data_IF_249139299543
#
_entry.id   IF_249139299543
#
_cell.length_a   1.000
_cell.length_b   1.000
_cell.length_c   1.000
_cell.angle_alpha   90.00
_cell.angle_beta   90.00
_cell.angle_gamma   90.00
#
_symmetry.space_group_name_H-M   'P 1'
#
loop_
_entity.id
_entity.type
_entity.pdbx_description
1 polymer ?
2 non-polymer ?
3 non-polymer ?
4 non-polymer ?
5 water ?
#
# COMPACT_ATOMS: atom_id res chain seq x y z
N UNK A 2 15.18 30.61 16.75
CA UNK A 2 14.82 29.39 15.96
C UNK A 2 13.51 28.75 16.43
N UNK A 3 13.02 29.14 17.60
CA UNK A 3 11.70 28.68 18.10
C UNK A 3 10.49 29.15 17.25
N UNK A 4 10.64 30.25 16.51
CA UNK A 4 9.63 30.70 15.54
C UNK A 4 9.50 29.76 14.29
N UNK A 5 10.59 29.06 13.94
CA UNK A 5 10.61 28.14 12.79
C UNK A 5 10.31 26.71 13.19
N UNK A 6 10.29 26.47 14.51
CA UNK A 6 10.04 25.12 15.05
C UNK A 6 8.75 25.10 15.87
N UNK A 7 8.23 23.90 16.13
CA UNK A 7 6.98 23.78 16.86
C UNK A 7 6.92 22.43 17.56
N UNK A 8 6.05 22.34 18.56
CA UNK A 8 5.68 21.07 19.15
C UNK A 8 4.50 20.55 18.34
N UNK A 9 4.60 19.31 17.90
CA UNK A 9 3.59 18.76 17.01
C UNK A 9 2.90 17.68 17.74
N UNK A 10 1.57 17.79 17.80
CA UNK A 10 0.67 16.81 18.44
C UNK A 10 -0.38 16.35 17.43
N UNK A 11 -1.04 15.19 17.70
CA UNK A 11 -2.10 14.75 16.82
C UNK A 11 -3.25 15.72 16.84
N UNK A 12 -3.83 15.97 15.67
CA UNK A 12 -5.08 16.76 15.52
C UNK A 12 -5.95 15.94 14.61
N UNK A 13 -7.05 15.44 15.15
CA UNK A 13 -7.93 14.59 14.36
C UNK A 13 -9.15 15.39 13.82
N UNK A 14 -9.19 15.65 12.53
CA UNK A 14 -10.34 16.37 11.91
C UNK A 14 -11.16 15.37 11.12
N UNK A 15 -12.35 15.05 11.62
CA UNK A 15 -13.29 14.15 10.93
C UNK A 15 -12.69 12.80 10.54
N UNK A 16 -12.16 12.08 11.53
CA UNK A 16 -11.49 10.77 11.35
C UNK A 16 -10.10 10.83 10.66
N UNK A 17 -9.71 12.01 10.13
CA UNK A 17 -8.39 12.20 9.45
C UNK A 17 -7.39 12.84 10.45
N UNK A 18 -6.19 12.27 10.63
CA UNK A 18 -5.18 12.94 11.45
C UNK A 18 -4.46 13.93 10.54
N UNK A 19 -4.55 15.22 10.84
CA UNK A 19 -4.06 16.26 9.89
C UNK A 19 -2.66 16.74 10.20
N UNK A 20 -2.01 16.11 11.17
CA UNK A 20 -0.62 16.43 11.50
C UNK A 20 0.23 15.14 11.41
N UNK A 21 1.55 15.28 11.35
CA UNK A 21 2.44 14.15 11.30
C UNK A 21 3.68 14.62 11.97
N UNK A 22 4.31 13.73 12.71
CA UNK A 22 5.49 14.12 13.47
C UNK A 22 6.76 13.62 12.76
N UNK A 23 7.65 14.53 12.35
CA UNK A 23 8.81 14.07 11.54
C UNK A 23 9.73 13.07 12.25
N UNK A 24 9.98 13.27 13.54
CA UNK A 24 10.86 12.39 14.27
C UNK A 24 10.24 11.02 14.48
N UNK A 25 8.95 11.01 14.81
CA UNK A 25 8.22 9.77 14.95
C UNK A 25 8.14 8.98 13.67
N UNK A 26 7.97 9.66 12.55
CA UNK A 26 7.93 8.98 11.24
C UNK A 26 9.28 8.34 10.93
N UNK A 27 10.36 9.08 11.21
CA UNK A 27 11.69 8.53 11.11
C UNK A 27 11.86 7.28 11.99
N UNK A 28 11.41 7.35 13.25
CA UNK A 28 11.46 6.18 14.15
C UNK A 28 10.65 4.96 13.66
N UNK A 29 9.54 5.24 13.00
CA UNK A 29 8.66 4.22 12.47
C UNK A 29 9.27 3.53 11.26
N UNK A 30 9.87 4.34 10.40
CA UNK A 30 10.64 3.81 9.27
C UNK A 30 11.80 2.95 9.75
N UNK A 31 12.52 3.43 10.77
CA UNK A 31 13.71 2.76 11.30
C UNK A 31 13.32 1.40 11.89
N UNK A 32 12.22 1.38 12.66
CA UNK A 32 11.63 0.16 13.20
C UNK A 32 11.30 -0.89 12.10
N UNK A 33 10.72 -0.44 10.99
CA UNK A 33 10.43 -1.31 9.84
C UNK A 33 11.73 -1.86 9.22
N UNK A 34 12.72 -0.99 9.01
CA UNK A 34 14.05 -1.40 8.59
C UNK A 34 14.66 -2.46 9.56
N UNK A 35 14.67 -2.15 10.86
CA UNK A 35 15.24 -3.06 11.87
C UNK A 35 14.53 -4.41 11.90
N UNK A 36 13.24 -4.43 11.61
CA UNK A 36 12.50 -5.68 11.43
C UNK A 36 13.11 -6.49 10.32
N UNK A 37 13.21 -5.91 9.12
CA UNK A 37 13.78 -6.57 7.94
C UNK A 37 15.23 -7.08 8.19
N UNK A 38 16.09 -6.24 8.78
CA UNK A 38 17.49 -6.63 8.95
C UNK A 38 17.64 -7.69 10.06
N UNK A 39 16.77 -7.62 11.07
CA UNK A 39 16.70 -8.66 12.13
C UNK A 39 16.29 -10.01 11.56
N UNK A 40 15.27 -10.02 10.70
CA UNK A 40 14.81 -11.27 10.09
C UNK A 40 15.89 -11.83 9.17
N UNK A 41 16.59 -10.93 8.48
CA UNK A 41 17.72 -11.32 7.64
C UNK A 41 17.50 -11.02 6.16
N UNK A 42 18.59 -11.08 5.38
CA UNK A 42 18.56 -10.80 3.94
C UNK A 42 17.63 -11.75 3.16
N UNK A 43 17.08 -11.30 2.04
CA UNK A 43 16.31 -12.16 1.12
C UNK A 43 17.12 -12.50 -0.14
N UNK A 44 17.33 -13.78 -0.38
CA UNK A 44 18.10 -14.28 -1.52
C UNK A 44 17.32 -14.16 -2.84
N UNK A 45 18.02 -13.76 -3.91
CA UNK A 45 17.49 -13.74 -5.29
C UNK A 45 16.39 -12.71 -5.58
N UNK A 46 16.52 -11.55 -4.96
CA UNK A 46 15.55 -10.48 -5.13
C UNK A 46 16.01 -9.56 -6.23
N UNK A 47 15.13 -8.62 -6.64
CA UNK A 47 15.44 -7.65 -7.67
C UNK A 47 16.50 -6.68 -7.14
N UNK A 48 17.24 -6.06 -8.04
CA UNK A 48 18.32 -5.15 -7.61
C UNK A 48 18.00 -3.70 -7.94
N UNK A 49 17.04 -3.48 -8.82
CA UNK A 49 16.68 -2.16 -9.29
C UNK A 49 15.14 -2.15 -9.33
N UNK A 50 14.56 -1.43 -8.37
CA UNK A 50 13.12 -1.53 -8.08
C UNK A 50 12.48 -0.17 -8.22
N UNK A 51 11.44 -0.10 -9.03
CA UNK A 51 10.53 1.00 -9.04
C UNK A 51 9.28 0.66 -8.17
N UNK A 52 9.03 1.42 -7.10
CA UNK A 52 7.77 1.38 -6.31
C UNK A 52 6.86 2.59 -6.60
N UNK A 53 5.71 2.34 -7.21
CA UNK A 53 4.64 3.34 -7.43
C UNK A 53 3.70 3.34 -6.20
N UNK A 54 3.80 4.41 -5.39
CA UNK A 54 3.04 4.54 -4.12
C UNK A 54 4.00 4.10 -3.03
N UNK A 55 5.13 4.78 -2.90
CA UNK A 55 6.21 4.26 -2.08
C UNK A 55 6.38 4.91 -0.71
N UNK A 56 5.51 5.84 -0.35
CA UNK A 56 5.72 6.70 0.85
C UNK A 56 5.04 6.22 2.15
N UNK A 57 4.01 5.37 2.06
CA UNK A 57 3.26 4.90 3.23
C UNK A 57 2.78 3.48 3.02
N UNK A 58 2.38 2.84 4.10
CA UNK A 58 1.68 1.53 4.06
C UNK A 58 2.45 0.46 3.32
N UNK A 59 1.73 -0.29 2.51
CA UNK A 59 2.35 -1.43 1.83
C UNK A 59 3.43 -1.06 0.79
N UNK A 60 3.28 0.06 0.11
CA UNK A 60 4.33 0.43 -0.87
C UNK A 60 5.61 0.83 -0.17
N UNK A 61 5.47 1.55 0.95
CA UNK A 61 6.62 1.88 1.78
C UNK A 61 7.33 0.60 2.27
N UNK A 62 6.53 -0.36 2.75
CA UNK A 62 7.08 -1.62 3.23
C UNK A 62 7.77 -2.41 2.10
N UNK A 63 7.21 -2.37 0.87
CA UNK A 63 7.87 -2.96 -0.29
C UNK A 63 9.23 -2.29 -0.54
N UNK A 64 9.27 -0.97 -0.40
CA UNK A 64 10.52 -0.25 -0.65
C UNK A 64 11.56 -0.64 0.36
N UNK A 65 11.12 -0.73 1.62
CA UNK A 65 12.04 -1.08 2.72
C UNK A 65 12.56 -2.52 2.57
N UNK A 66 11.65 -3.46 2.29
CA UNK A 66 12.03 -4.86 1.98
C UNK A 66 13.01 -4.99 0.79
N UNK A 67 12.70 -4.33 -0.33
CA UNK A 67 13.57 -4.35 -1.50
C UNK A 67 14.97 -3.81 -1.19
N UNK A 68 15.00 -2.63 -0.58
CA UNK A 68 16.24 -1.98 -0.19
C UNK A 68 17.05 -2.72 0.86
N UNK A 69 16.44 -2.97 2.02
CA UNK A 69 17.19 -3.44 3.20
C UNK A 69 17.11 -4.97 3.43
N UNK A 70 16.23 -5.66 2.70
CA UNK A 70 16.19 -7.11 2.68
C UNK A 70 16.87 -7.70 1.47
N UNK A 71 16.62 -7.14 0.28
CA UNK A 71 17.22 -7.61 -1.00
C UNK A 71 18.41 -6.78 -1.50
N UNK A 72 18.74 -5.68 -0.82
CA UNK A 72 19.83 -4.83 -1.22
C UNK A 72 19.59 -4.03 -2.48
N UNK A 73 18.32 -3.75 -2.78
CA UNK A 73 17.98 -3.04 -4.01
C UNK A 73 18.18 -1.55 -3.94
N UNK A 74 18.63 -1.01 -5.06
CA UNK A 74 18.50 0.41 -5.39
C UNK A 74 17.01 0.66 -5.64
N UNK A 75 16.44 1.72 -5.07
CA UNK A 75 15.02 1.98 -5.24
C UNK A 75 14.67 3.39 -5.74
N UNK A 76 13.80 3.42 -6.77
CA UNK A 76 13.16 4.63 -7.26
C UNK A 76 11.71 4.62 -6.78
N UNK A 77 11.31 5.60 -5.94
CA UNK A 77 9.93 5.66 -5.43
C UNK A 77 9.14 6.82 -6.06
N UNK A 78 7.85 6.60 -6.24
CA UNK A 78 6.95 7.61 -6.77
C UNK A 78 5.82 7.67 -5.72
N UNK A 79 5.38 8.90 -5.38
CA UNK A 79 4.33 9.10 -4.42
C UNK A 79 3.78 10.50 -4.62
N UNK A 80 2.80 10.87 -3.79
CA UNK A 80 2.11 12.15 -3.91
C UNK A 80 1.89 12.66 -2.47
N UNK A 81 2.78 13.51 -1.99
CA UNK A 81 2.82 13.86 -0.56
C UNK A 81 3.00 15.38 -0.44
N UNK A 82 2.71 15.94 0.74
CA UNK A 82 2.86 17.39 0.95
C UNK A 82 4.09 17.62 1.81
N UNK A 83 5.09 18.35 1.26
CA UNK A 83 6.24 18.83 2.03
C UNK A 83 5.79 19.58 3.29
N UNK A 84 6.58 19.53 4.37
CA UNK A 84 6.35 20.41 5.52
C UNK A 84 6.65 21.87 5.23
N UNK A 85 6.02 22.77 5.96
CA UNK A 85 6.47 24.16 6.00
C UNK A 85 6.30 24.72 7.39
N UNK A 86 6.81 25.92 7.57
CA UNK A 86 6.80 26.54 8.86
C UNK A 86 5.36 26.57 9.37
N UNK A 87 5.15 26.17 10.63
CA UNK A 87 3.78 26.09 11.20
C UNK A 87 2.82 25.03 10.66
N UNK A 88 3.27 24.22 9.69
CA UNK A 88 2.38 23.35 8.93
C UNK A 88 3.08 22.00 8.59
N UNK A 89 2.96 21.00 9.48
CA UNK A 89 3.54 19.70 9.28
C UNK A 89 3.16 19.15 7.93
N UNK A 90 4.11 18.45 7.30
CA UNK A 90 3.85 17.84 5.98
C UNK A 90 3.12 16.54 6.22
N UNK A 91 2.85 15.79 5.17
CA UNK A 91 2.19 14.50 5.35
C UNK A 91 3.14 13.42 5.88
N UNK A 92 2.58 12.39 6.50
CA UNK A 92 3.40 11.33 7.09
C UNK A 92 4.30 10.68 6.02
N UNK A 93 3.76 10.47 4.82
CA UNK A 93 4.52 9.92 3.72
C UNK A 93 5.74 10.76 3.31
N UNK A 94 5.64 12.08 3.46
CA UNK A 94 6.76 12.97 3.19
C UNK A 94 7.88 12.68 4.17
N UNK A 95 7.54 12.70 5.47
CA UNK A 95 8.52 12.40 6.52
C UNK A 95 9.06 10.99 6.45
N UNK A 96 8.21 10.03 6.05
CA UNK A 96 8.63 8.64 5.89
C UNK A 96 9.72 8.51 4.83
N UNK A 97 9.51 9.15 3.71
CA UNK A 97 10.45 9.13 2.58
C UNK A 97 11.70 9.87 2.90
N UNK A 98 11.59 10.99 3.64
CA UNK A 98 12.77 11.73 4.07
C UNK A 98 13.66 10.77 4.89
N UNK A 99 13.04 10.02 5.80
CA UNK A 99 13.75 9.06 6.67
C UNK A 99 14.32 7.91 5.84
N UNK A 100 13.56 7.43 4.86
CA UNK A 100 14.05 6.38 3.96
C UNK A 100 15.32 6.82 3.23
N UNK A 101 15.28 7.98 2.59
CA UNK A 101 16.46 8.48 1.88
C UNK A 101 17.69 8.54 2.80
N UNK A 102 17.49 9.05 4.04
CA UNK A 102 18.54 9.15 5.05
C UNK A 102 19.12 7.75 5.39
N UNK A 103 18.26 6.77 5.66
CA UNK A 103 18.75 5.44 6.02
C UNK A 103 19.36 4.69 4.82
N UNK A 104 18.81 4.89 3.63
CA UNK A 104 19.37 4.29 2.45
C UNK A 104 20.81 4.74 2.25
N UNK A 105 21.02 6.05 2.27
CA UNK A 105 22.35 6.66 2.12
C UNK A 105 23.35 6.17 3.18
N UNK A 106 22.91 6.06 4.43
CA UNK A 106 23.77 5.45 5.48
C UNK A 106 24.26 4.06 5.12
N UNK A 107 23.43 3.29 4.41
CA UNK A 107 23.80 1.94 4.03
C UNK A 107 24.43 1.88 2.64
N UNK A 108 24.62 3.03 2.02
CA UNK A 108 25.19 3.14 0.67
C UNK A 108 24.28 2.61 -0.41
N UNK A 109 22.95 2.75 -0.25
CA UNK A 109 22.00 2.33 -1.28
C UNK A 109 21.44 3.53 -2.01
N UNK A 110 21.34 3.44 -3.32
CA UNK A 110 20.62 4.46 -4.10
C UNK A 110 19.15 4.65 -3.62
N UNK A 111 18.74 5.90 -3.46
CA UNK A 111 17.32 6.25 -3.20
C UNK A 111 17.02 7.56 -3.89
N UNK A 112 16.06 7.52 -4.79
CA UNK A 112 15.59 8.71 -5.49
C UNK A 112 14.09 8.62 -5.50
N UNK A 113 13.42 9.76 -5.41
CA UNK A 113 11.96 9.76 -5.38
C UNK A 113 11.41 10.87 -6.26
N UNK A 114 10.19 10.63 -6.73
CA UNK A 114 9.45 11.53 -7.59
C UNK A 114 8.10 11.79 -6.89
N UNK A 115 7.82 13.06 -6.61
CA UNK A 115 6.61 13.47 -5.93
C UNK A 115 5.69 14.10 -6.98
N UNK A 116 4.53 13.48 -7.23
CA UNK A 116 3.62 13.96 -8.26
C UNK A 116 2.59 12.89 -8.58
N UNK A 117 1.66 13.25 -9.46
CA UNK A 117 0.57 12.37 -9.84
C UNK A 117 1.01 11.22 -10.77
N UNK A 118 1.07 10.01 -10.23
CA UNK A 118 1.48 8.81 -10.95
C UNK A 118 0.55 8.38 -12.09
N UNK A 119 -0.66 8.96 -12.09
CA UNK A 119 -1.68 8.73 -13.09
C UNK A 119 -1.35 9.55 -14.37
N UNK A 120 -0.50 10.59 -14.25
CA UNK A 120 -0.10 11.46 -15.37
C UNK A 120 1.05 10.93 -16.24
N UNK A 121 1.06 11.31 -17.52
CA UNK A 121 2.16 10.91 -18.42
C UNK A 121 3.46 11.61 -18.05
N UNK A 122 3.35 12.86 -17.63
CA UNK A 122 4.46 13.68 -17.14
C UNK A 122 5.28 12.91 -16.12
N UNK A 123 4.64 12.46 -15.04
CA UNK A 123 5.36 11.71 -14.02
C UNK A 123 5.96 10.42 -14.55
N UNK A 124 5.24 9.70 -15.42
CA UNK A 124 5.79 8.50 -16.06
C UNK A 124 7.09 8.87 -16.84
N UNK A 125 7.06 10.00 -17.55
CA UNK A 125 8.25 10.49 -18.26
C UNK A 125 9.40 10.82 -17.32
N UNK A 126 9.13 11.56 -16.24
CA UNK A 126 10.17 11.88 -15.25
C UNK A 126 10.78 10.60 -14.67
N UNK A 127 9.92 9.60 -14.43
CA UNK A 127 10.33 8.31 -13.88
C UNK A 127 11.25 7.56 -14.88
N UNK A 128 10.86 7.58 -16.14
CA UNK A 128 11.63 6.93 -17.21
C UNK A 128 13.01 7.58 -17.26
N UNK A 129 13.03 8.91 -17.28
CA UNK A 129 14.27 9.71 -17.37
C UNK A 129 15.18 9.39 -16.19
N UNK A 130 14.60 9.29 -14.99
CA UNK A 130 15.35 8.92 -13.80
C UNK A 130 16.00 7.54 -13.95
N UNK A 131 15.25 6.52 -14.36
CA UNK A 131 15.81 5.18 -14.56
C UNK A 131 16.99 5.17 -15.58
N UNK A 132 16.81 5.88 -16.70
CA UNK A 132 17.80 5.96 -17.78
C UNK A 132 19.11 6.55 -17.30
N UNK A 133 19.02 7.63 -16.54
CA UNK A 133 20.18 8.34 -16.05
C UNK A 133 20.96 7.52 -15.00
N UNK A 134 20.23 6.76 -14.18
CA UNK A 134 20.78 6.22 -12.94
C UNK A 134 20.91 4.71 -12.93
N UNK A 135 19.92 4.03 -13.47
CA UNK A 135 19.83 2.60 -13.23
C UNK A 135 20.02 1.80 -14.51
N UNK A 136 19.76 2.41 -15.67
CA UNK A 136 19.73 1.70 -16.94
C UNK A 136 18.35 1.09 -17.10
N UNK A 137 18.03 0.10 -16.27
CA UNK A 137 16.70 -0.54 -16.26
C UNK A 137 16.29 -0.88 -14.83
N UNK A 138 15.02 -1.24 -14.61
CA UNK A 138 14.58 -1.81 -13.33
C UNK A 138 14.14 -3.29 -13.47
N UNK A 139 14.32 -4.10 -12.42
CA UNK A 139 14.01 -5.54 -12.52
C UNK A 139 12.60 -5.80 -11.98
N UNK A 140 12.06 -4.84 -11.24
CA UNK A 140 10.78 -5.05 -10.54
C UNK A 140 10.04 -3.74 -10.41
N UNK A 141 8.73 -3.81 -10.63
CA UNK A 141 7.82 -2.69 -10.52
C UNK A 141 6.71 -3.09 -9.56
N UNK A 142 6.65 -2.38 -8.44
CA UNK A 142 5.61 -2.58 -7.43
C UNK A 142 4.55 -1.52 -7.65
N UNK A 143 3.29 -1.95 -7.79
CA UNK A 143 2.21 -1.03 -7.99
C UNK A 143 1.33 -1.00 -6.75
N UNK A 144 1.39 0.11 -6.04
CA UNK A 144 0.78 0.19 -4.73
C UNK A 144 0.12 1.55 -4.48
N UNK A 145 -0.63 2.05 -5.47
CA UNK A 145 -1.33 3.32 -5.33
C UNK A 145 -2.66 3.13 -4.65
N UNK A 146 -2.98 4.02 -3.72
CA UNK A 146 -4.34 4.02 -3.16
C UNK A 146 -4.79 5.43 -3.33
N UNK A 147 -5.84 5.64 -4.09
CA UNK A 147 -6.29 7.01 -4.30
C UNK A 147 -7.82 7.11 -4.40
N UNK A 148 -8.41 8.23 -3.96
CA UNK A 148 -9.85 8.40 -4.18
C UNK A 148 -10.22 8.92 -5.57
N UNK A 149 -9.24 9.36 -6.35
CA UNK A 149 -9.54 9.94 -7.61
C UNK A 149 -8.39 9.77 -8.62
N UNK A 150 -8.75 9.95 -9.90
CA UNK A 150 -7.79 9.87 -10.99
C UNK A 150 -8.18 10.84 -12.08
N UNK A 151 -7.19 11.58 -12.59
CA UNK A 151 -7.36 12.40 -13.80
C UNK A 151 -6.85 11.54 -14.94
N UNK A 152 -7.74 11.22 -15.89
CA UNK A 152 -7.34 10.36 -17.01
C UNK A 152 -6.28 11.09 -17.84
N UNK A 153 -5.11 10.45 -18.08
CA UNK A 153 -4.01 11.17 -18.71
C UNK A 153 -4.30 11.62 -20.16
N UNK A 154 -5.14 10.87 -20.87
CA UNK A 154 -5.45 11.17 -22.29
C UNK A 154 -6.64 12.13 -22.39
N UNK A 155 -7.75 11.81 -21.71
CA UNK A 155 -9.02 12.55 -21.87
C UNK A 155 -9.19 13.73 -20.91
N UNK A 156 -8.36 13.79 -19.87
CA UNK A 156 -8.48 14.83 -18.83
C UNK A 156 -9.60 14.65 -17.81
N UNK A 157 -10.37 13.56 -17.96
CA UNK A 157 -11.53 13.33 -17.11
C UNK A 157 -11.15 13.00 -15.66
N UNK A 158 -11.84 13.63 -14.71
CA UNK A 158 -11.69 13.33 -13.29
C UNK A 158 -12.68 12.23 -12.87
N UNK A 159 -12.15 11.06 -12.51
CA UNK A 159 -12.94 9.94 -12.00
C UNK A 159 -12.81 9.94 -10.51
N UNK A 160 -13.90 9.61 -9.82
CA UNK A 160 -13.93 9.52 -8.37
C UNK A 160 -14.34 8.12 -7.97
N UNK A 161 -13.59 7.51 -7.06
CA UNK A 161 -14.00 6.17 -6.62
C UNK A 161 -15.10 6.26 -5.56
N UNK A 162 -15.89 5.19 -5.47
CA UNK A 162 -16.96 5.05 -4.47
C UNK A 162 -16.72 3.77 -3.65
N UNK A 163 -17.16 3.78 -2.39
CA UNK A 163 -17.07 2.59 -1.56
C UNK A 163 -18.51 2.18 -1.20
N UNK A 164 -19.16 1.50 -2.15
CA UNK A 164 -20.56 1.15 -2.03
C UNK A 164 -20.77 -0.30 -2.43
N UNK A 165 -21.85 -0.91 -1.92
CA UNK A 165 -22.23 -2.25 -2.40
C UNK A 165 -22.73 -2.19 -3.84
N UNK A 166 -22.86 -3.36 -4.47
CA UNK A 166 -23.53 -3.52 -5.78
C UNK A 166 -24.79 -4.35 -5.62
N UNK A 167 -25.87 -3.92 -6.27
CA UNK A 167 -27.13 -4.65 -6.17
C UNK A 167 -28.04 -4.10 -5.09
N UNK A 168 -28.01 -4.74 -3.91
CA UNK A 168 -28.79 -4.27 -2.77
C UNK A 168 -27.99 -3.35 -1.84
N UNK A 169 -28.70 -2.42 -1.19
CA UNK A 169 -28.14 -1.68 -0.05
C UNK A 169 -27.74 -2.64 1.08
N UNK A 170 -26.75 -2.23 1.87
CA UNK A 170 -26.22 -3.07 2.95
C UNK A 170 -26.17 -2.34 4.30
N UNK A 171 -26.52 -3.05 5.36
CA UNK A 171 -26.34 -2.57 6.73
C UNK A 171 -24.94 -2.95 7.22
N UNK A 172 -24.08 -1.97 7.47
CA UNK A 172 -22.74 -2.26 8.02
C UNK A 172 -22.53 -1.75 9.43
N UNK A 173 -22.24 -2.68 10.32
CA UNK A 173 -21.87 -2.36 11.68
C UNK A 173 -20.44 -1.79 11.67
N UNK A 174 -20.20 -0.79 12.49
CA UNK A 174 -18.93 -0.09 12.53
C UNK A 174 -18.61 0.43 13.91
N UNK A 175 -17.42 1.00 14.04
CA UNK A 175 -17.04 1.69 15.26
C UNK A 175 -16.63 3.12 14.88
N UNK A 176 -17.34 4.10 15.44
CA UNK A 176 -17.02 5.51 15.24
C UNK A 176 -15.88 5.77 16.25
N UNK A 177 -14.67 5.99 15.73
CA UNK A 177 -13.47 6.13 16.58
C UNK A 177 -13.38 7.46 17.35
N UNK A 178 -14.11 8.46 16.88
CA UNK A 178 -14.22 9.72 17.58
C UNK A 178 -15.14 9.59 18.80
N UNK A 179 -16.36 9.06 18.61
CA UNK A 179 -17.30 9.00 19.73
C UNK A 179 -17.17 7.68 20.49
N UNK A 180 -16.39 6.75 19.96
CA UNK A 180 -16.25 5.43 20.59
C UNK A 180 -17.61 4.77 20.80
N UNK A 181 -18.42 4.78 19.74
CA UNK A 181 -19.69 4.07 19.73
C UNK A 181 -19.72 3.03 18.59
N UNK A 182 -20.25 1.86 18.93
CA UNK A 182 -20.61 0.82 17.98
C UNK A 182 -21.90 1.37 17.40
N UNK A 183 -21.97 1.44 16.08
CA UNK A 183 -23.22 1.83 15.39
C UNK A 183 -23.24 1.33 13.94
N UNK A 184 -24.45 1.18 13.40
CA UNK A 184 -24.65 0.65 12.06
C UNK A 184 -25.00 1.79 11.16
N UNK A 185 -24.60 1.70 9.89
CA UNK A 185 -25.24 2.54 8.87
C UNK A 185 -25.52 1.75 7.59
N UNK A 186 -26.40 2.29 6.76
CA UNK A 186 -26.83 1.64 5.55
C UNK A 186 -26.20 2.39 4.39
N UNK A 187 -25.59 1.67 3.44
CA UNK A 187 -25.07 2.27 2.21
C UNK A 187 -25.89 1.86 0.97
N UNK A 188 -26.24 2.84 0.15
CA UNK A 188 -27.02 2.58 -1.03
C UNK A 188 -26.17 1.89 -2.09
N UNK A 189 -26.81 1.10 -2.97
CA UNK A 189 -26.01 0.43 -3.99
C UNK A 189 -25.40 1.44 -4.99
N UNK A 190 -24.21 1.12 -5.51
CA UNK A 190 -23.55 1.98 -6.49
C UNK A 190 -24.26 2.00 -7.83
N UNK A 191 -24.27 3.18 -8.45
CA UNK A 191 -24.77 3.35 -9.81
C UNK A 191 -23.69 2.85 -10.79
N UNK A 192 -24.12 2.42 -11.98
CA UNK A 192 -23.20 1.92 -13.02
C UNK A 192 -22.06 2.92 -13.27
N UNK A 193 -22.39 4.20 -13.17
CA UNK A 193 -21.44 5.29 -13.25
C UNK A 193 -20.38 5.25 -12.13
N UNK A 194 -20.83 5.06 -10.88
CA UNK A 194 -19.89 4.95 -9.76
C UNK A 194 -19.04 3.68 -9.82
N UNK A 195 -19.58 2.61 -10.39
CA UNK A 195 -18.80 1.39 -10.57
C UNK A 195 -17.67 1.63 -11.60
N UNK A 196 -18.01 2.28 -12.72
CA UNK A 196 -17.03 2.50 -13.80
C UNK A 196 -15.95 3.48 -13.32
N UNK A 197 -16.36 4.50 -12.59
CA UNK A 197 -15.41 5.44 -12.02
C UNK A 197 -14.45 4.76 -11.05
N UNK A 198 -14.95 3.82 -10.26
CA UNK A 198 -14.11 3.11 -9.26
C UNK A 198 -13.12 2.19 -9.96
N UNK A 199 -13.60 1.53 -11.02
CA UNK A 199 -12.74 0.71 -11.87
C UNK A 199 -11.68 1.58 -12.60
N UNK A 200 -12.09 2.77 -13.07
CA UNK A 200 -11.11 3.74 -13.62
C UNK A 200 -10.00 4.14 -12.63
N UNK A 201 -10.35 4.37 -11.36
CA UNK A 201 -9.38 4.79 -10.37
C UNK A 201 -8.52 3.64 -9.80
N UNK A 202 -9.21 2.60 -9.30
CA UNK A 202 -8.54 1.54 -8.56
C UNK A 202 -8.38 0.21 -9.31
N UNK A 203 -8.85 0.15 -10.57
CA UNK A 203 -8.59 -1.01 -11.41
C UNK A 203 -7.18 -0.93 -12.00
N UNK A 204 -6.96 -1.68 -13.08
CA UNK A 204 -5.61 -1.94 -13.50
C UNK A 204 -5.14 -1.19 -14.72
N UNK A 205 -5.97 -0.32 -15.28
CA UNK A 205 -5.53 0.43 -16.48
C UNK A 205 -4.17 1.17 -16.26
N UNK A 206 -4.12 2.01 -15.22
CA UNK A 206 -2.90 2.79 -14.97
C UNK A 206 -1.66 1.90 -14.73
N UNK A 207 -1.82 0.76 -14.07
CA UNK A 207 -0.77 -0.24 -13.98
C UNK A 207 -0.28 -0.69 -15.37
N UNK A 208 -1.23 -1.00 -16.25
CA UNK A 208 -0.93 -1.29 -17.67
C UNK A 208 -0.20 -0.14 -18.36
N UNK A 209 -0.72 1.08 -18.22
CA UNK A 209 -0.10 2.24 -18.84
C UNK A 209 1.34 2.43 -18.38
N UNK A 210 1.61 2.12 -17.09
CA UNK A 210 3.00 2.08 -16.54
C UNK A 210 3.89 1.06 -17.24
N UNK A 211 3.47 -0.21 -17.28
CA UNK A 211 4.34 -1.27 -17.79
C UNK A 211 4.57 -1.07 -19.29
N UNK A 212 3.54 -0.61 -20.01
CA UNK A 212 3.69 -0.25 -21.43
C UNK A 212 4.63 0.93 -21.63
N UNK A 213 4.59 1.93 -20.75
CA UNK A 213 5.46 3.10 -20.90
C UNK A 213 6.94 2.77 -20.64
N UNK A 214 7.19 1.99 -19.59
CA UNK A 214 8.52 1.50 -19.31
C UNK A 214 9.09 0.64 -20.45
N UNK A 215 8.26 -0.24 -21.01
CA UNK A 215 8.61 -1.08 -22.16
C UNK A 215 8.95 -0.27 -23.40
N UNK A 216 8.04 0.64 -23.77
CA UNK A 216 8.17 1.45 -24.96
C UNK A 216 9.40 2.33 -24.87
N UNK A 217 9.91 2.55 -23.65
CA UNK A 217 11.14 3.33 -23.47
C UNK A 217 12.36 2.42 -23.28
N UNK A 218 12.10 1.13 -23.10
CA UNK A 218 13.18 0.14 -22.90
C UNK A 218 13.89 0.18 -21.56
N UNK A 219 13.17 0.43 -20.45
CA UNK A 219 13.81 0.38 -19.12
C UNK A 219 13.51 -0.85 -18.20
N UNK A 220 13.08 -1.97 -18.79
CA UNK A 220 12.76 -3.17 -18.02
C UNK A 220 13.66 -4.39 -18.31
N UNK A 221 14.42 -4.83 -17.30
CA UNK A 221 15.41 -5.90 -17.49
C UNK A 221 14.76 -7.25 -17.81
N UNK A 222 15.49 -8.13 -18.51
CA UNK A 222 14.96 -9.44 -18.82
C UNK A 222 14.70 -10.18 -17.50
N UNK A 223 13.62 -10.96 -17.45
CA UNK A 223 13.28 -11.66 -16.22
C UNK A 223 12.68 -10.69 -15.22
N UNK A 224 12.15 -9.57 -15.71
CA UNK A 224 11.57 -8.54 -14.84
C UNK A 224 10.30 -9.08 -14.21
N UNK A 225 9.76 -8.31 -13.30
CA UNK A 225 8.62 -8.75 -12.49
C UNK A 225 7.80 -7.55 -12.05
N UNK A 226 6.48 -7.69 -12.04
CA UNK A 226 5.65 -6.64 -11.51
C UNK A 226 4.50 -7.26 -10.73
N UNK A 227 4.12 -6.58 -9.68
CA UNK A 227 2.96 -7.01 -8.92
C UNK A 227 2.19 -5.80 -8.41
N UNK A 228 0.86 -5.92 -8.45
CA UNK A 228 -0.03 -4.95 -7.82
C UNK A 228 -0.74 -5.57 -6.59
N UNK A 229 -0.94 -4.78 -5.54
CA UNK A 229 -1.55 -5.31 -4.34
C UNK A 229 -3.08 -5.30 -4.39
N UNK A 230 -3.70 -6.31 -3.77
CA UNK A 230 -5.16 -6.45 -3.71
C UNK A 230 -5.56 -6.98 -2.31
N UNK A 231 -6.87 -6.96 -2.02
CA UNK A 231 -7.46 -7.49 -0.78
C UNK A 231 -8.67 -8.28 -1.19
N UNK A 232 -8.85 -9.48 -0.65
CA UNK A 232 -10.06 -10.26 -0.93
C UNK A 232 -10.93 -10.29 0.34
N UNK A 233 -10.28 -10.43 1.49
CA UNK A 233 -10.96 -10.39 2.79
C UNK A 233 -11.79 -11.62 3.12
N UNK A 234 -12.25 -11.65 4.36
CA UNK A 234 -13.20 -12.65 4.85
C UNK A 234 -14.60 -12.36 4.32
N UNK A 235 -15.46 -13.38 4.39
CA UNK A 235 -16.87 -13.21 4.01
C UNK A 235 -17.59 -12.03 4.63
N UNK A 236 -17.30 -11.69 5.88
CA UNK A 236 -17.87 -10.47 6.48
C UNK A 236 -17.62 -9.12 5.74
N UNK A 237 -16.51 -8.99 4.99
CA UNK A 237 -16.23 -7.77 4.21
C UNK A 237 -16.75 -7.84 2.74
N UNK A 238 -17.28 -9.00 2.34
CA UNK A 238 -17.61 -9.32 0.95
C UNK A 238 -18.65 -8.39 0.34
N UNK A 239 -19.76 -8.13 1.06
CA UNK A 239 -20.81 -7.26 0.55
C UNK A 239 -20.29 -5.87 0.18
N UNK A 240 -19.50 -5.29 1.07
CA UNK A 240 -18.98 -3.93 0.86
C UNK A 240 -17.73 -3.88 0.03
N UNK A 241 -16.82 -4.85 0.21
CA UNK A 241 -15.52 -4.79 -0.47
C UNK A 241 -15.56 -5.66 -1.72
N UNK A 242 -15.33 -6.98 -1.57
CA UNK A 242 -15.12 -7.87 -2.73
C UNK A 242 -16.22 -7.82 -3.79
N UNK A 243 -17.49 -7.79 -3.36
CA UNK A 243 -18.61 -7.69 -4.29
C UNK A 243 -19.20 -6.28 -4.44
N UNK A 244 -18.50 -5.28 -3.95
CA UNK A 244 -18.92 -3.89 -4.14
C UNK A 244 -18.15 -3.19 -5.24
N UNK A 245 -18.26 -1.86 -5.29
CA UNK A 245 -17.59 -1.06 -6.31
C UNK A 245 -16.07 -1.19 -6.25
N UNK A 246 -15.49 -1.19 -5.05
CA UNK A 246 -14.04 -1.34 -4.87
C UNK A 246 -13.61 -2.74 -5.36
N UNK A 247 -14.39 -3.78 -5.04
CA UNK A 247 -14.12 -5.13 -5.57
C UNK A 247 -14.23 -5.21 -7.09
N UNK A 248 -15.16 -4.48 -7.69
CA UNK A 248 -15.16 -4.37 -9.16
C UNK A 248 -13.79 -3.87 -9.68
N UNK A 249 -13.23 -2.85 -9.05
CA UNK A 249 -11.89 -2.40 -9.41
C UNK A 249 -10.83 -3.49 -9.21
N UNK A 250 -10.84 -4.17 -8.08
CA UNK A 250 -9.84 -5.22 -7.78
C UNK A 250 -9.90 -6.42 -8.77
N UNK A 251 -11.11 -6.69 -9.27
CA UNK A 251 -11.37 -7.74 -10.24
C UNK A 251 -10.89 -7.31 -11.62
N UNK A 252 -10.87 -6.00 -11.87
CA UNK A 252 -10.25 -5.44 -13.10
C UNK A 252 -8.75 -5.75 -13.10
N UNK A 253 -8.10 -5.59 -11.95
CA UNK A 253 -6.73 -6.02 -11.81
C UNK A 253 -6.46 -7.45 -12.24
N UNK A 254 -7.39 -8.37 -11.96
CA UNK A 254 -7.22 -9.81 -12.30
C UNK A 254 -7.28 -10.08 -13.79
N UNK A 255 -7.86 -9.12 -14.52
CA UNK A 255 -7.98 -9.13 -16.00
C UNK A 255 -6.87 -8.33 -16.67
N UNK A 256 -6.26 -7.41 -15.93
CA UNK A 256 -4.97 -6.84 -16.33
C UNK A 256 -3.76 -7.77 -16.13
N UNK A 257 -3.67 -8.47 -15.00
CA UNK A 257 -2.42 -9.18 -14.74
C UNK A 257 -2.02 -10.18 -15.84
N UNK A 258 -2.99 -10.70 -16.60
CA UNK A 258 -2.66 -11.68 -17.68
C UNK A 258 -1.88 -11.10 -18.87
N UNK A 259 -2.32 -9.96 -19.40
CA UNK A 259 -1.57 -9.33 -20.49
C UNK A 259 -0.24 -8.81 -19.98
N UNK A 260 -0.15 -8.55 -18.69
CA UNK A 260 1.12 -8.09 -18.13
C UNK A 260 2.14 -9.24 -18.10
N UNK A 261 1.72 -10.38 -17.57
CA UNK A 261 2.54 -11.57 -17.45
C UNK A 261 2.96 -12.11 -18.82
N UNK A 262 2.03 -12.12 -19.76
CA UNK A 262 2.34 -12.58 -21.09
C UNK A 262 3.51 -11.76 -21.65
N UNK A 263 3.51 -10.46 -21.42
CA UNK A 263 4.54 -9.63 -22.07
C UNK A 263 5.92 -9.82 -21.44
N UNK A 264 5.95 -10.04 -20.14
CA UNK A 264 7.21 -10.18 -19.40
C UNK A 264 7.75 -11.62 -19.46
N UNK A 265 6.87 -12.59 -19.69
CA UNK A 265 7.28 -13.98 -19.74
C UNK A 265 8.10 -14.31 -20.99
N UNK A 266 7.80 -13.63 -22.10
CA UNK A 266 8.58 -13.78 -23.32
C UNK A 266 9.85 -12.96 -23.21
N UNK A 267 9.95 -12.21 -22.12
CA UNK A 267 11.03 -11.25 -21.91
C UNK A 267 11.97 -11.76 -20.82
N UNK A 268 12.66 -12.87 -21.13
CA UNK A 268 13.51 -13.56 -20.15
C UNK A 268 12.80 -14.26 -19.00
N UNK A 269 11.57 -14.70 -19.22
CA UNK A 269 10.85 -15.44 -18.17
C UNK A 269 10.53 -14.61 -16.94
N UNK A 270 10.40 -13.31 -17.13
CA UNK A 270 9.87 -12.44 -16.10
C UNK A 270 8.56 -12.93 -15.56
N UNK A 271 7.88 -12.15 -14.73
CA UNK A 271 6.56 -12.57 -14.23
C UNK A 271 5.74 -11.42 -13.68
N UNK A 272 4.42 -11.55 -13.71
CA UNK A 272 3.56 -10.54 -13.10
C UNK A 272 2.51 -11.23 -12.24
N UNK A 273 2.18 -10.66 -11.08
CA UNK A 273 1.14 -11.26 -10.23
C UNK A 273 0.33 -10.18 -9.50
N UNK A 274 -0.98 -10.38 -9.39
CA UNK A 274 -1.75 -9.66 -8.35
C UNK A 274 -1.34 -10.33 -7.03
N UNK A 275 -0.92 -9.53 -6.05
CA UNK A 275 -0.59 -10.06 -4.70
C UNK A 275 -1.63 -9.68 -3.66
N UNK A 276 -2.16 -10.66 -2.93
CA UNK A 276 -3.23 -10.42 -1.97
C UNK A 276 -2.66 -10.33 -0.57
N UNK A 277 -2.96 -9.22 0.09
CA UNK A 277 -2.42 -8.93 1.38
C UNK A 277 -3.54 -8.81 2.40
N UNK A 278 -3.16 -8.79 3.68
CA UNK A 278 -4.12 -8.75 4.76
C UNK A 278 -4.55 -7.31 5.04
N UNK A 279 -5.65 -7.16 5.76
CA UNK A 279 -6.10 -5.87 6.24
C UNK A 279 -5.18 -5.34 7.35
N UNK A 280 -4.85 -4.05 7.23
CA UNK A 280 -4.03 -3.36 8.21
C UNK A 280 -4.60 -1.97 8.40
N UNK A 281 -4.20 -1.34 9.51
CA UNK A 281 -4.58 0.05 9.77
C UNK A 281 -3.82 0.91 8.74
N UNK A 282 -4.57 1.75 8.03
CA UNK A 282 -3.97 2.68 7.07
C UNK A 282 -4.65 4.00 7.27
N UNK A 283 -4.17 4.99 6.53
CA UNK A 283 -4.67 6.35 6.61
C UNK A 283 -6.16 6.48 6.39
N UNK A 284 -6.70 5.62 5.54
CA UNK A 284 -8.10 5.55 5.16
C UNK A 284 -8.96 4.60 6.00
N UNK A 285 -8.43 4.03 7.10
CA UNK A 285 -9.18 3.03 7.87
C UNK A 285 -10.44 3.63 8.44
N UNK A 286 -10.37 4.85 8.90
CA UNK A 286 -11.62 5.45 9.30
C UNK A 286 -12.31 6.16 8.12
N UNK A 287 -12.29 5.49 6.95
CA UNK A 287 -13.10 5.93 5.83
C UNK A 287 -14.47 5.50 6.20
N UNK A 288 -14.60 4.21 6.49
CA UNK A 288 -15.89 3.65 6.87
C UNK A 288 -15.71 3.01 8.24
N UNK A 289 -16.59 3.36 9.18
CA UNK A 289 -16.48 2.85 10.54
C UNK A 289 -16.45 1.32 10.66
N UNK A 290 -16.82 0.59 9.60
CA UNK A 290 -16.65 -0.87 9.61
C UNK A 290 -15.20 -1.30 9.77
N UNK A 291 -14.29 -0.58 9.13
CA UNK A 291 -12.88 -1.00 9.11
C UNK A 291 -12.26 -0.98 10.53
N UNK A 292 -12.39 0.13 11.29
CA UNK A 292 -11.89 0.10 12.67
C UNK A 292 -12.48 -1.01 13.53
N UNK A 293 -13.77 -1.36 13.32
CA UNK A 293 -14.36 -2.44 14.13
C UNK A 293 -13.77 -3.80 13.73
N UNK A 294 -13.69 -4.04 12.44
CA UNK A 294 -13.15 -5.28 11.90
C UNK A 294 -11.65 -5.45 12.28
N UNK A 295 -10.86 -4.37 12.18
CA UNK A 295 -9.44 -4.39 12.56
C UNK A 295 -9.27 -4.68 14.06
N UNK A 296 -10.05 -4.02 14.91
CA UNK A 296 -9.97 -4.20 16.35
C UNK A 296 -10.24 -5.65 16.76
N UNK A 297 -11.22 -6.27 16.12
CA UNK A 297 -11.56 -7.68 16.31
C UNK A 297 -10.47 -8.63 15.81
N UNK A 298 -10.05 -8.39 14.57
CA UNK A 298 -9.04 -9.20 13.88
C UNK A 298 -7.71 -9.14 14.61
N UNK A 299 -7.32 -7.95 15.06
CA UNK A 299 -6.07 -7.81 15.79
C UNK A 299 -6.13 -8.66 17.06
N UNK A 300 -7.22 -8.56 17.79
CA UNK A 300 -7.32 -9.36 19.02
C UNK A 300 -7.21 -10.88 18.70
N UNK A 301 -7.99 -11.34 17.74
CA UNK A 301 -8.03 -12.78 17.44
C UNK A 301 -6.68 -13.30 16.97
N UNK A 302 -6.08 -12.59 16.02
CA UNK A 302 -4.78 -12.96 15.48
C UNK A 302 -3.64 -12.87 16.53
N UNK A 303 -3.68 -11.87 17.40
CA UNK A 303 -2.73 -11.82 18.54
C UNK A 303 -2.82 -13.06 19.44
N UNK A 304 -4.03 -13.55 19.71
CA UNK A 304 -4.20 -14.75 20.53
C UNK A 304 -3.69 -15.99 19.85
N UNK A 305 -3.50 -15.91 18.54
CA UNK A 305 -3.00 -17.03 17.73
C UNK A 305 -1.53 -16.86 17.36
N UNK A 306 -0.96 -15.71 17.66
CA UNK A 306 0.46 -15.51 17.40
C UNK A 306 0.68 -15.13 15.94
N UNK A 307 -0.37 -14.67 15.26
CA UNK A 307 -0.26 -14.45 13.82
C UNK A 307 -0.49 -13.01 13.40
N UNK A 308 -0.58 -12.09 14.34
CA UNK A 308 -0.84 -10.67 14.00
C UNK A 308 0.38 -10.04 13.31
N UNK A 309 0.13 -9.29 12.25
CA UNK A 309 1.18 -8.67 11.42
C UNK A 309 0.71 -7.33 10.97
N UNK A 310 1.65 -6.41 10.75
CA UNK A 310 1.36 -5.20 9.98
C UNK A 310 2.01 -5.21 8.58
N UNK A 311 2.20 -4.03 7.99
CA UNK A 311 2.71 -3.91 6.63
C UNK A 311 4.06 -4.59 6.41
N UNK A 312 5.04 -4.27 7.25
CA UNK A 312 6.42 -4.76 6.99
C UNK A 312 6.50 -6.30 7.08
N UNK A 313 5.84 -6.90 8.09
CA UNK A 313 5.79 -8.37 8.25
C UNK A 313 5.12 -9.05 7.05
N UNK A 314 4.04 -8.48 6.54
CA UNK A 314 3.37 -9.00 5.36
C UNK A 314 4.29 -8.98 4.15
N UNK A 315 4.88 -7.81 3.88
CA UNK A 315 5.58 -7.64 2.60
C UNK A 315 6.93 -8.36 2.63
N UNK A 316 7.57 -8.41 3.79
CA UNK A 316 8.77 -9.22 3.92
C UNK A 316 8.50 -10.68 3.52
N UNK A 317 7.39 -11.27 4.01
CA UNK A 317 7.03 -12.66 3.66
C UNK A 317 6.69 -12.77 2.21
N UNK A 318 5.92 -11.78 1.71
CA UNK A 318 5.51 -11.76 0.31
C UNK A 318 6.76 -11.81 -0.59
N UNK A 319 7.78 -11.02 -0.28
CA UNK A 319 9.07 -11.09 -1.01
C UNK A 319 9.77 -12.40 -0.81
N UNK A 320 9.94 -12.78 0.46
CA UNK A 320 10.80 -13.94 0.80
C UNK A 320 10.18 -15.26 0.36
N UNK A 321 8.87 -15.40 0.54
CA UNK A 321 8.15 -16.64 0.21
C UNK A 321 7.72 -16.72 -1.25
N UNK A 322 7.23 -15.61 -1.81
CA UNK A 322 6.50 -15.69 -3.08
C UNK A 322 7.10 -14.94 -4.24
N UNK A 323 7.52 -13.71 -4.03
CA UNK A 323 8.16 -12.94 -5.12
C UNK A 323 9.60 -13.44 -5.43
N UNK A 324 10.35 -13.85 -4.41
CA UNK A 324 11.75 -14.29 -4.57
C UNK A 324 12.00 -15.72 -4.08
N UNK A 325 10.95 -16.37 -3.63
CA UNK A 325 11.11 -17.61 -2.90
C UNK A 325 10.85 -18.82 -3.75
N UNK A 326 11.33 -19.96 -3.23
CA UNK A 326 11.30 -21.24 -3.90
C UNK A 326 9.93 -21.92 -3.81
N UNK A 327 9.11 -21.51 -2.84
CA UNK A 327 7.73 -22.00 -2.74
C UNK A 327 6.71 -20.83 -2.85
N UNK A 328 6.44 -20.32 -4.08
CA UNK A 328 5.41 -19.27 -4.14
C UNK A 328 4.14 -19.83 -3.58
N UNK A 329 3.38 -19.01 -2.86
CA UNK A 329 2.08 -19.42 -2.30
C UNK A 329 0.99 -18.91 -3.24
N UNK A 330 0.69 -19.72 -4.26
CA UNK A 330 -0.18 -19.37 -5.37
C UNK A 330 -1.64 -19.81 -5.10
N UNK A 331 -2.62 -19.03 -5.57
CA UNK A 331 -4.01 -19.51 -5.52
C UNK A 331 -4.43 -20.02 -6.88
N UNK A 332 -5.72 -20.40 -6.94
CA UNK A 332 -6.32 -21.04 -8.12
C UNK A 332 -6.41 -20.08 -9.31
N UNK A 333 -6.33 -18.78 -9.03
CA UNK A 333 -6.40 -17.82 -10.12
C UNK A 333 -5.03 -17.37 -10.67
N UNK A 334 -3.95 -17.80 -10.04
CA UNK A 334 -2.63 -17.25 -10.39
C UNK A 334 -2.22 -16.00 -9.59
N UNK A 335 -2.94 -15.70 -8.51
CA UNK A 335 -2.59 -14.64 -7.58
C UNK A 335 -1.61 -15.18 -6.56
N UNK A 336 -0.76 -14.31 -6.06
CA UNK A 336 0.11 -14.63 -4.94
C UNK A 336 -0.62 -14.26 -3.67
N UNK A 337 -0.60 -15.12 -2.66
CA UNK A 337 -1.36 -14.84 -1.43
C UNK A 337 -0.44 -14.70 -0.21
N UNK A 338 -0.60 -13.61 0.56
CA UNK A 338 0.11 -13.46 1.84
C UNK A 338 -0.90 -13.35 2.97
N UNK A 339 -2.17 -13.51 2.60
CA UNK A 339 -3.28 -13.14 3.49
C UNK A 339 -3.92 -14.34 4.22
N UNK A 340 -3.36 -15.54 4.08
CA UNK A 340 -4.06 -16.75 4.52
C UNK A 340 -4.26 -16.83 6.03
N UNK A 341 -3.41 -16.16 6.82
CA UNK A 341 -3.61 -16.20 8.27
C UNK A 341 -4.90 -15.44 8.67
N UNK A 342 -5.19 -14.33 7.96
CA UNK A 342 -6.45 -13.63 8.16
C UNK A 342 -7.69 -14.45 7.74
N UNK A 343 -7.57 -15.23 6.68
CA UNK A 343 -8.69 -15.97 6.12
C UNK A 343 -8.90 -17.34 6.74
N UNK A 344 -8.02 -17.74 7.64
CA UNK A 344 -8.14 -19.03 8.32
C UNK A 344 -9.56 -19.17 8.88
N UNK A 345 -10.20 -20.32 8.64
CA UNK A 345 -11.61 -20.49 9.00
C UNK A 345 -11.89 -20.20 10.47
N UNK A 346 -11.01 -20.64 11.37
CA UNK A 346 -11.19 -20.40 12.82
C UNK A 346 -11.10 -18.90 13.19
N UNK A 347 -10.27 -18.15 12.48
CA UNK A 347 -10.16 -16.72 12.75
C UNK A 347 -11.48 -16.04 12.34
N UNK A 348 -11.94 -16.36 11.13
CA UNK A 348 -13.17 -15.79 10.58
C UNK A 348 -14.32 -16.04 11.51
N UNK A 349 -14.38 -17.28 12.01
CA UNK A 349 -15.46 -17.70 12.89
C UNK A 349 -15.44 -16.91 14.20
N UNK A 350 -14.25 -16.75 14.78
CA UNK A 350 -14.12 -16.04 16.02
C UNK A 350 -14.44 -14.56 15.84
N UNK A 351 -13.92 -13.98 14.76
CA UNK A 351 -14.24 -12.57 14.44
C UNK A 351 -15.75 -12.45 14.24
N UNK A 352 -16.36 -13.36 13.49
CA UNK A 352 -17.81 -13.31 13.23
C UNK A 352 -18.66 -13.45 14.50
N UNK A 353 -18.25 -14.36 15.42
CA UNK A 353 -18.93 -14.55 16.72
C UNK A 353 -18.85 -13.28 17.57
N UNK A 354 -17.66 -12.67 17.66
CA UNK A 354 -17.49 -11.45 18.44
C UNK A 354 -18.23 -10.26 17.83
N UNK A 355 -18.44 -10.30 16.51
CA UNK A 355 -19.03 -9.19 15.73
C UNK A 355 -20.42 -8.81 16.23
N UNK A 356 -21.22 -9.80 16.56
CA UNK A 356 -22.62 -9.62 17.03
C UNK A 356 -22.69 -9.42 18.56
N UNK A 357 -21.54 -9.34 19.22
CA UNK A 357 -21.49 -9.24 20.67
C UNK A 357 -20.94 -7.91 21.17
N UNK A 358 -20.22 -7.20 20.32
CA UNK A 358 -19.55 -5.96 20.73
C UNK A 358 -20.60 -4.85 20.96
N UNK A 359 -20.51 -4.18 22.10
CA UNK A 359 -21.41 -3.07 22.45
C UNK A 359 -20.55 -1.88 22.88
N UNK A 360 -21.14 -0.72 23.18
CA UNK A 360 -20.34 0.40 23.69
C UNK A 360 -19.57 0.06 24.96
N UNK A 361 -20.15 -0.82 25.77
CA UNK A 361 -19.61 -1.14 27.10
C UNK A 361 -18.48 -2.16 27.16
N UNK A 362 -18.49 -3.11 26.22
CA UNK A 362 -17.50 -4.19 26.21
C UNK A 362 -16.41 -4.10 25.09
N UNK A 363 -16.32 -2.94 24.42
CA UNK A 363 -15.37 -2.76 23.29
C UNK A 363 -13.97 -3.12 23.74
N UNK A 364 -13.57 -2.70 24.94
CA UNK A 364 -12.19 -2.95 25.38
C UNK A 364 -11.93 -4.36 25.91
N UNK A 365 -12.98 -5.08 26.27
CA UNK A 365 -12.87 -6.48 26.71
C UNK A 365 -12.97 -7.45 25.54
N UNK A 366 -13.69 -7.05 24.49
CA UNK A 366 -13.91 -7.94 23.35
C UNK A 366 -12.97 -7.72 22.15
N UNK A 367 -12.39 -6.51 22.06
CA UNK A 367 -11.60 -6.13 20.91
C UNK A 367 -10.27 -5.55 21.33
N UNK A 368 -9.35 -5.49 20.34
CA UNK A 368 -8.08 -4.75 20.55
C UNK A 368 -8.21 -3.35 19.92
N UNK A 369 -9.25 -2.62 20.32
CA UNK A 369 -9.37 -1.22 19.96
C UNK A 369 -8.17 -0.39 20.48
N UNK A 370 -7.62 -0.72 21.66
CA UNK A 370 -6.39 -0.13 22.16
C UNK A 370 -5.28 -0.24 21.07
N UNK A 371 -5.09 -1.45 20.55
CA UNK A 371 -4.07 -1.72 19.54
C UNK A 371 -4.36 -0.99 18.23
N UNK A 372 -5.62 -0.98 17.79
CA UNK A 372 -6.02 -0.19 16.61
C UNK A 372 -5.62 1.29 16.77
N UNK A 373 -5.99 1.88 17.91
CA UNK A 373 -5.70 3.29 18.12
C UNK A 373 -4.21 3.57 18.11
N UNK A 374 -3.41 2.67 18.71
CA UNK A 374 -1.95 2.81 18.76
C UNK A 374 -1.36 2.74 17.36
N UNK A 375 -1.74 1.71 16.58
CA UNK A 375 -1.25 1.61 15.20
C UNK A 375 -1.67 2.81 14.31
N UNK A 376 -2.89 3.29 14.51
CA UNK A 376 -3.36 4.48 13.76
C UNK A 376 -2.51 5.71 14.08
N UNK A 377 -2.26 5.99 15.36
CA UNK A 377 -1.34 7.08 15.73
C UNK A 377 0.09 6.83 15.23
N UNK A 378 0.58 5.59 15.36
CA UNK A 378 1.92 5.24 14.79
C UNK A 378 2.12 5.65 13.34
N UNK A 379 1.08 5.58 12.52
CA UNK A 379 1.17 5.90 11.10
C UNK A 379 1.66 7.33 10.88
N UNK A 380 1.21 8.24 11.75
CA UNK A 380 1.52 9.64 11.62
C UNK A 380 2.75 10.01 12.49
N UNK A 381 3.42 9.03 13.07
CA UNK A 381 4.63 9.26 13.87
C UNK A 381 4.42 9.54 15.37
N UNK A 382 3.23 9.26 15.89
CA UNK A 382 2.82 9.55 17.28
C UNK A 382 2.77 8.27 18.11
N UNK A 383 2.89 8.43 19.43
CA UNK A 383 2.93 7.33 20.38
C UNK A 383 4.11 6.37 20.22
N UNK A 384 5.21 6.82 19.59
CA UNK A 384 6.37 5.96 19.36
C UNK A 384 7.39 6.00 20.51
N UNK A 385 7.90 4.80 20.85
CA UNK A 385 8.94 4.59 21.88
C UNK A 385 10.22 5.37 21.64
N UNK A 386 10.63 6.12 22.66
CA UNK A 386 11.90 6.83 22.66
C UNK A 386 11.90 8.09 21.83
N UNK A 387 10.72 8.50 21.36
CA UNK A 387 10.60 9.81 20.73
C UNK A 387 10.22 10.79 21.85
N UNK A 388 10.96 11.88 21.93
CA UNK A 388 10.64 12.93 22.89
C UNK A 388 9.59 13.88 22.30
N UNK A 389 8.31 13.67 22.64
CA UNK A 389 7.22 14.51 22.06
C UNK A 389 7.14 15.94 22.61
N UNK A 390 7.95 16.24 23.61
CA UNK A 390 7.99 17.58 24.17
C UNK A 390 8.93 18.54 23.43
N UNK A 391 9.85 17.99 22.63
CA UNK A 391 10.88 18.79 21.94
C UNK A 391 10.30 19.51 20.71
N UNK A 392 10.65 20.77 20.54
CA UNK A 392 10.45 21.52 19.31
C UNK A 392 11.08 20.82 18.11
N UNK A 393 10.39 20.85 16.97
CA UNK A 393 10.92 20.28 15.76
C UNK A 393 10.60 21.19 14.57
N UNK A 394 11.52 21.23 13.61
CA UNK A 394 11.32 22.00 12.38
C UNK A 394 10.49 21.13 11.41
N UNK A 395 9.26 21.55 11.10
CA UNK A 395 8.42 20.74 10.21
C UNK A 395 8.94 20.68 8.76
N UNK A 396 9.85 21.59 8.41
CA UNK A 396 10.36 21.67 7.04
C UNK A 396 11.56 20.75 6.89
N UNK A 397 11.29 19.47 6.74
CA UNK A 397 12.30 18.43 6.55
C UNK A 397 12.51 18.22 5.04
N UNK A 398 13.76 18.32 4.61
CA UNK A 398 14.07 18.28 3.18
C UNK A 398 14.49 16.88 2.73
N UNK A 399 14.36 16.61 1.43
CA UNK A 399 14.72 15.30 0.87
C UNK A 399 15.70 15.50 -0.32
N UNK A 400 16.92 14.97 -0.24
CA UNK A 400 17.87 15.00 -1.40
C UNK A 400 17.37 14.04 -2.48
N UNK A 401 17.71 14.31 -3.75
CA UNK A 401 17.26 13.47 -4.86
C UNK A 401 15.76 13.23 -4.83
N UNK A 402 15.04 14.33 -4.62
CA UNK A 402 13.59 14.33 -4.70
C UNK A 402 13.19 15.18 -5.93
N UNK A 403 12.61 14.55 -6.95
CA UNK A 403 12.14 15.27 -8.14
C UNK A 403 10.67 15.64 -7.93
N UNK A 404 10.39 16.94 -8.04
CA UNK A 404 9.09 17.48 -7.75
C UNK A 404 8.36 17.73 -9.06
N UNK A 405 7.26 17.03 -9.28
CA UNK A 405 6.56 17.16 -10.53
C UNK A 405 5.16 17.67 -10.35
X LIG B 1 -1.54 4.09 1.42
X LIG B 1 -0.77 3.76 2.62
X LIG B 1 -2.49 5.23 1.47
X LIG B 1 -0.48 4.45 0.29
X LIG B 1 -0.81 4.70 -1.09
X LIG B 1 0.42 5.26 -1.83
X LIG B 1 -0.13 5.83 -2.98
X LIG B 1 1.12 6.42 -1.08
X LIG B 1 2.52 6.33 -1.32
X LIG B 1 0.54 7.64 -1.77
X LIG B 1 1.52 8.69 -1.76
X LIG B 1 0.47 7.08 -3.17
X LIG B 1 -0.40 7.85 -4.04
X LIG B 1 -1.73 8.06 -3.91
X LIG B 1 -2.15 8.74 -4.98
X LIG B 1 -1.10 8.94 -5.78
X LIG B 1 -0.93 9.65 -6.99
X LIG B 1 -1.97 10.19 -7.63
X LIG B 1 0.29 9.59 -7.56
X LIG B 1 1.36 9.13 -6.89
X LIG B 1 1.24 8.50 -5.72
X LIG B 1 0.02 8.40 -5.16
X LIG B 1 -2.25 2.78 0.83
X LIG B 1 -2.22 1.23 1.23
X LIG B 1 -3.38 1.03 2.17
X LIG B 1 -0.90 0.73 1.68
X LIG B 1 -2.67 0.67 -0.21
X LIG B 1 -1.69 0.13 -1.16
X LIG B 1 -2.32 -0.90 -2.04
X LIG B 1 -2.51 -2.03 -1.17
X LIG B 1 -3.73 -0.54 -2.60
X LIG B 1 -3.92 -1.16 -3.89
X LIG B 1 -4.66 -1.21 -1.60
X LIG B 1 -5.98 -1.41 -2.14
X LIG B 1 -3.87 -2.50 -1.36
X LIG B 1 -4.17 -3.20 -0.06
X LIG B 1 -4.51 -2.44 1.10
X LIG B 1 -4.89 -3.12 2.25
X LIG B 1 -5.02 -2.39 3.58
X LIG B 1 -5.51 -3.10 4.64
X LIG B 1 -4.65 -1.09 3.67
X LIG B 1 -5.27 -4.62 2.20
X LIG B 1 -4.70 -5.29 1.09
X LIG B 1 -4.20 -4.60 -0.02
X LIG C 1 -13.92 -3.32 6.45
X LIG C 1 -12.39 -3.29 6.45
X LIG C 1 -11.96 -4.27 5.38
X LIG C 1 -11.09 -3.61 4.32
X LIG C 1 -9.66 -3.61 4.85
X LIG C 1 -8.66 -3.88 3.74
X LIG C 1 -8.43 -2.66 2.89
X LIG C 1 -8.36 -2.82 1.51
X LIG C 1 -8.12 -1.74 0.65
X LIG C 1 -8.08 -1.90 -0.58
X LIG C 1 -8.24 -1.41 3.46
X LIG C 1 -7.99 -0.31 2.63
X LIG C 1 -7.92 -0.48 1.24
X LIG C 1 -7.70 0.68 0.35
X LIG C 1 -9.03 1.39 0.13
X LIG C 1 -9.14 2.64 -0.51
X LIG C 1 -7.87 3.37 -1.02
X LIG C 1 -10.19 0.74 0.58
X LIG C 1 -11.44 1.33 0.42
X LIG C 1 -11.55 2.58 -0.21
X LIG C 1 -10.41 3.25 -0.67
X LIG C 1 -10.53 4.44 -1.27
X LIG D 1 1.25 1.89 -0.31
#
# INVERSE_FOLDING_TARGET
GSHMLEMIIKPRVRGFICVTAHPTGCEANVKKQIDYVTTEGPIANGPKRVLVIGASTGYGLAARITAAFGCGADTLGVFFERPGEEGKPGTSGWYNSAAFHKFAAQKGLYAKSINGDAFSDEIKQLTIDAIKQDLGQVDQVIYSLASPRRTHPKTGEVFNSALKPIGNAVNLRGLDTDKEVIKESVLQPATQSEIDSTVAVMGGEDWQMWIDALLDAGVLAEGAQTTAFTYLGEKITHDIYWNGSIGAAKKDLDQKVLAIRESLAAHGGGDARVSVLKAVVSQASSAIPMMPLYLSLLFKVMKEKGTHEGCIEQVYSLYKDSLCGDSPHMDQEGRLRADYKELDPEVQNQVQQLWDQVTNDNIYQLTDFVGYKSEFLNLFGFGIDGVDYDADVNPDVKIPNLIQG
NAI PA O1A O2A O5B C5B C4B O4B C3B O3B C2B O2B C1B N9A C8A N7A C5A C6A N6A N1A C2A N3A C4A O3 PN O1N O2N O5D C5D C4D O4D C3D O3D C2D O2D C1D N1N C2N C3N C7N O7N N7N C4N C5N C6N
AEW CAV CAU CAT CAS CAR CAQ CAM CAH CAC OAA CAN CAI NAD CAE CAF CAG CAB CAJ CAO CAP CAK NAL
NA NA
#
